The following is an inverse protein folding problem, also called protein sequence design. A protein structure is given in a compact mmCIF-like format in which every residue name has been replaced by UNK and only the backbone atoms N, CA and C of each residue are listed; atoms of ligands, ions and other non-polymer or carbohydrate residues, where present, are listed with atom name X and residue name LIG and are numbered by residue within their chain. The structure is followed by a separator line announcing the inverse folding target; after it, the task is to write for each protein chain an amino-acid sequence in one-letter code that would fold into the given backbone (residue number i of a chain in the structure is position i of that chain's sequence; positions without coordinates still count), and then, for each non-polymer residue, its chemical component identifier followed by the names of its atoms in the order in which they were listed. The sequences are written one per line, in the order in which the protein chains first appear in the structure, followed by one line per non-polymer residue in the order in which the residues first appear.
data_IF_937116094491
#
_entry.id   IF_937116094491
#
_cell.length_a   1.000
_cell.length_b   1.000
_cell.length_c   1.000
_cell.angle_alpha   90.00
_cell.angle_beta   90.00
_cell.angle_gamma   90.00
#
_symmetry.space_group_name_H-M   'P 1'
#
loop_
_entity.id
_entity.type
_entity.pdbx_description
1 polymer ?
#
# COMPACT_ATOMS: atom_id res chain seq x y z
N UNK A 1 -1.06 -16.39 4.36
CA UNK A 1 -1.07 -14.97 4.01
C UNK A 1 0.39 -14.58 3.97
N UNK A 2 1.01 -14.38 2.65
CA UNK A 2 2.30 -14.49 2.43
C UNK A 2 2.38 -13.14 1.28
N UNK A 3 3.47 -12.54 1.22
CA UNK A 3 3.47 -11.19 0.44
C UNK A 3 3.92 -11.72 -1.18
N UNK A 4 4.86 -12.56 -1.33
CA UNK A 4 5.16 -12.37 -2.75
C UNK A 4 4.79 -14.14 -3.32
N UNK A 5 3.87 -14.88 -2.44
CA UNK A 5 3.12 -16.15 -3.20
C UNK A 5 1.40 -16.18 -2.38
N UNK A 6 0.88 -15.03 -1.86
CA UNK A 6 -0.54 -14.97 -1.43
C UNK A 6 -0.92 -13.40 -1.49
N UNK A 7 -2.34 -13.66 -1.36
CA UNK A 7 -3.14 -12.84 -2.05
C UNK A 7 -2.68 -11.20 -1.29
N UNK A 8 -1.94 -10.64 -0.25
CA UNK A 8 -1.17 -9.69 0.51
C UNK A 8 -0.70 -8.84 -0.84
N UNK A 9 -0.04 -10.07 -1.60
CA UNK A 9 1.04 -9.78 -3.14
C UNK A 9 0.30 -8.49 -4.30
N UNK A 10 -1.19 -8.86 -4.02
CA UNK A 10 -2.01 -8.49 -5.62
C UNK A 10 -1.59 -6.80 -5.76
N UNK A 11 -1.29 -6.79 -6.91
CA UNK A 11 -1.35 -5.56 -8.21
C UNK A 11 -2.21 -4.51 -7.52
N UNK A 12 -3.05 -4.71 -7.17
CA UNK A 12 -4.22 -3.52 -6.88
C UNK A 12 -4.88 -3.07 -5.30
N UNK A 13 -3.91 -3.83 -4.54
CA UNK A 13 -3.32 -3.54 -2.99
C UNK A 13 -2.84 -2.29 -2.65
N UNK A 14 -2.65 -1.73 -1.49
CA UNK A 14 -2.29 -0.82 -1.31
C UNK A 14 -0.17 -1.11 -0.62
N UNK A 15 0.14 -0.46 -1.44
CA UNK A 15 1.67 -0.16 -1.64
C UNK A 15 2.07 -0.14 0.07
N UNK A 16 2.56 -0.89 1.03
CA UNK A 16 3.07 -0.59 2.40
C UNK A 16 4.46 0.51 2.01
N UNK A 17 5.14 0.39 1.52
CA UNK A 17 6.45 0.89 1.52
C UNK A 17 6.98 2.52 0.89
N UNK A 18 5.18 2.78 0.07
CA UNK A 18 5.68 3.85 -0.22
C UNK A 18 4.41 4.25 0.39
N UNK A 19 4.59 5.91 1.07
CA UNK A 19 4.42 7.18 2.44
C UNK A 19 4.93 8.07 1.67
N UNK A 20 3.98 9.21 1.76
CA UNK A 20 4.33 10.89 1.66
C UNK A 20 5.40 11.35 2.69
N UNK A 21 5.33 10.89 3.90
CA UNK A 21 6.49 10.97 4.47
C UNK A 21 8.19 10.60 4.11
N UNK A 22 8.23 9.98 2.64
CA UNK A 22 9.63 10.06 2.01
C UNK A 22 9.30 10.54 0.95
N UNK A 23 7.46 10.46 0.12
CA UNK A 23 8.09 11.48 -1.17
C UNK A 23 7.64 12.74 -0.88
N UNK A 24 7.43 13.53 -0.54
CA UNK A 24 6.98 14.92 -0.36
C UNK A 24 8.30 15.52 0.51
N UNK A 25 8.02 17.29 0.27
CA UNK A 25 9.16 17.63 0.34
C UNK A 25 9.39 18.10 2.22
N UNK A 26 10.59 18.34 3.05
CA UNK A 26 10.92 18.25 4.28
C UNK A 26 9.93 19.29 5.12
N UNK A 27 10.30 20.17 4.35
CA UNK A 27 10.05 21.65 5.46
C UNK A 27 7.78 21.78 4.76
N UNK A 28 7.47 20.73 4.02
CA UNK A 28 6.15 20.76 4.34
C UNK A 28 5.32 19.91 5.16
N UNK A 29 6.44 18.83 5.32
CA UNK A 29 6.09 18.19 6.12
C UNK A 29 6.42 18.46 7.84
N UNK A 30 7.74 18.95 7.98
CA UNK A 30 8.15 19.17 8.86
C UNK A 30 7.13 19.62 10.27
N UNK A 31 6.19 20.08 10.54
CA UNK A 31 5.34 19.88 11.23
C UNK A 31 4.05 19.05 11.90
N UNK A 32 4.15 18.01 11.13
CA UNK A 32 3.61 16.68 11.27
C UNK A 32 4.94 15.27 11.34
N UNK A 33 6.14 15.49 11.62
CA UNK A 33 7.32 14.83 11.76
C UNK A 33 8.23 15.21 12.87
N UNK A 34 8.58 13.59 13.27
CA UNK A 34 9.15 13.91 14.81
C UNK A 34 10.29 14.66 14.90
N UNK A 35 10.24 15.54 15.57
CA UNK A 35 11.18 16.97 15.62
C UNK A 35 11.45 17.67 14.65
N UNK A 36 10.45 17.55 13.58
CA UNK A 36 10.56 18.30 12.08
C UNK A 36 11.35 17.64 11.24
N UNK A 37 12.25 16.80 11.28
CA UNK A 37 13.39 16.25 10.88
C UNK A 37 13.44 14.89 10.48
N UNK A 38 12.56 13.96 11.31
CA UNK A 38 12.66 12.82 11.10
C UNK A 38 12.06 12.20 10.33
N UNK A 39 12.09 11.73 9.10
CA UNK A 39 11.29 11.16 7.71
C UNK A 39 10.71 10.39 8.42
N UNK A 40 9.41 9.35 8.58
CA UNK A 40 8.86 8.36 8.81
C UNK A 40 7.27 8.11 7.74
N UNK A 41 7.04 6.90 8.28
CA UNK A 41 5.63 6.35 7.62
C UNK A 41 4.67 7.47 8.33
N UNK A 42 3.70 8.32 7.56
CA UNK A 42 2.49 8.92 8.00
C UNK A 42 1.24 8.25 8.25
N UNK A 43 1.19 7.01 7.31
CA UNK A 43 -0.19 6.27 7.45
C UNK A 43 -0.87 6.91 6.13
N UNK A 44 -0.24 7.74 5.73
CA UNK A 44 -0.78 8.72 4.08
C UNK A 44 -0.06 8.10 3.23
N UNK A 45 -0.51 6.91 2.28
CA UNK A 45 0.05 5.75 1.37
C UNK A 45 -1.04 5.88 -0.17
N UNK A 46 -0.50 6.60 -0.73
CA UNK A 46 -1.54 6.94 -2.17
C UNK A 46 -0.70 6.24 -3.65
N UNK A 47 -0.36 5.15 -3.49
CA UNK A 47 -0.09 4.07 -4.37
C UNK A 47 -0.34 2.31 -3.92
N UNK A 48 -0.57 2.10 -5.04
CA UNK A 48 -0.56 -0.04 -5.35
C UNK A 48 1.11 -0.13 -5.09
N UNK A 49 0.84 -1.70 -5.27
CA UNK A 49 1.42 -2.85 -5.33
C UNK A 49 2.15 -2.40 -6.60
N UNK A 50 1.37 -2.75 -8.05
CA UNK A 50 1.53 -2.62 -9.10
C UNK A 50 2.37 -3.41 -9.85
N UNK A 51 3.48 -3.85 -9.28
CA UNK A 51 4.36 -4.49 -9.67
C UNK A 51 5.93 -4.88 -8.70
N UNK A 52 6.77 -5.03 -9.48
CA UNK A 52 8.17 -5.18 -8.96
C UNK A 52 8.65 -3.88 -9.41
N UNK A 53 9.47 -3.40 -8.43
CA UNK A 53 10.57 -2.23 -8.14
C UNK A 53 9.63 -1.10 -8.08
N UNK A 54 10.40 0.42 -8.27
CA UNK A 54 9.83 1.70 -7.69
C UNK A 54 8.84 2.10 -7.82
N UNK A 55 8.77 1.70 -9.41
CA UNK A 55 7.40 2.69 -10.43
C UNK A 55 6.12 1.88 -9.67
N UNK A 56 5.30 3.11 -9.13
CA UNK A 56 3.84 2.21 -8.76
C UNK A 56 3.08 3.26 -9.25
N UNK A 57 1.91 2.66 -9.37
CA UNK A 57 0.60 3.14 -9.64
C UNK A 57 -0.44 3.93 -8.45
N UNK A 58 -1.06 4.85 -8.57
CA UNK A 58 -1.98 5.27 -8.11
C UNK A 58 -3.21 3.62 -7.41
N UNK A 59 -2.95 3.98 -5.99
CA UNK A 59 -4.06 3.16 -5.77
C UNK A 59 -5.46 3.64 -5.73
N UNK A 60 -6.19 2.81 -5.80
CA UNK A 60 -7.60 2.37 -6.40
C UNK A 60 -8.76 1.64 -5.88
N UNK A 61 -8.84 2.57 -4.75
CA UNK A 61 -9.55 1.51 -3.25
C UNK A 61 -11.05 0.85 -4.15
N UNK A 62 -11.54 1.18 -4.91
CA UNK A 62 -12.84 0.43 -5.82
C UNK A 62 -12.09 -0.93 -7.00
N UNK A 63 -11.04 -1.12 -6.97
CA UNK A 63 -10.47 -2.29 -7.45
C UNK A 63 -9.55 -3.10 -6.39
N UNK A 64 -9.37 -2.21 -5.30
CA UNK A 64 -8.80 -3.13 -4.57
C UNK A 64 -9.94 -3.99 -3.68
N UNK A 65 -10.79 -3.64 -3.36
CA UNK A 65 -12.11 -3.87 -2.61
C UNK A 65 -12.76 -4.83 -3.74
N UNK A 66 -13.07 -5.29 -4.84
CA UNK A 66 -13.74 -6.03 -5.49
C UNK A 66 -12.31 -7.13 -5.78
N UNK A 67 -11.67 -6.76 -6.14
CA UNK A 67 -10.31 -7.99 -5.62
C UNK A 67 -9.92 -8.74 -3.96
N UNK A 68 -10.37 -7.63 -3.10
CA UNK A 68 -10.53 -8.27 -1.71
C UNK A 68 -11.86 -9.85 -2.05
N UNK A 69 -13.30 -9.01 -2.23
CA UNK A 69 -13.86 -10.18 -2.39
C UNK A 69 -13.65 -11.38 -3.19
N UNK A 70 -12.90 -11.03 -4.40
CA UNK A 70 -12.35 -12.50 -5.07
C UNK A 70 -11.62 -13.50 -4.77
N UNK A 71 -10.91 -12.44 -3.41
CA UNK A 71 -9.65 -12.98 -2.39
C UNK A 71 -10.49 -14.34 -1.54
N UNK A 72 -11.53 -13.28 -0.80
CA UNK A 72 -12.42 -13.93 -0.03
C UNK A 72 -13.06 -15.16 -0.76
N UNK A 73 -13.67 -15.45 -2.18
CA UNK A 73 -14.61 -16.23 -2.67
C UNK A 73 -13.38 -17.87 -2.56
N UNK A 74 -11.66 -17.38 -3.26
CA UNK A 74 -11.29 -18.15 -3.16
C UNK A 74 -10.72 -18.95 -1.96
N UNK A 75 -10.42 -18.13 -0.86
CA UNK A 75 -10.18 -18.44 0.52
C UNK A 75 -11.47 -19.50 0.66
N UNK A 76 -12.82 -19.11 0.71
CA UNK A 76 -13.98 -19.94 1.27
C UNK A 76 -13.89 -20.99 0.66
N UNK A 77 -13.65 -21.32 -1.20
CA UNK A 77 -13.59 -22.25 -1.98
C UNK A 77 -12.38 -23.61 -1.29
N UNK A 78 -11.56 -22.91 -1.37
CA UNK A 78 -10.39 -23.81 -1.43
C UNK A 78 -9.40 -24.86 0.55
N UNK A 79 -10.58 -23.59 0.93
CA UNK A 79 -10.43 -23.79 2.27
C UNK A 79 -11.87 -24.64 3.54
N UNK A 80 -12.46 -24.40 2.61
CA UNK A 80 -13.62 -24.94 3.16
C UNK A 80 -14.29 -26.17 2.92
#
# INVERSE_FOLDING_TARGET
WDRDTGYPGNAYYREFYRDIGYDLDLEYLAPYLPGGKIRCDTGLKYYRITGPGREKELYRPDLAEQRAALDAQDFAFNRG
#
